data_IF_347322594107
#
_entry.id   IF_347322594107
#
_cell.length_a   1.000
_cell.length_b   1.000
_cell.length_c   1.000
_cell.angle_alpha   90.00
_cell.angle_beta   90.00
_cell.angle_gamma   90.00
#
_symmetry.space_group_name_H-M   'P 1'
#
loop_
_entity.id
_entity.type
_entity.pdbx_description
1 polymer ?
#
# COMPACT_ATOMS: atom_id res chain seq x y z
N UNK A 1 -10.13 2.87 13.01
CA UNK A 1 -11.17 3.20 12.68
C UNK A 1 -11.36 2.77 11.47
N UNK A 2 -13.47 2.69 11.11
CA UNK A 2 -13.69 2.48 9.61
C UNK A 2 -13.02 2.82 8.80
N UNK A 3 -13.66 4.47 9.09
CA UNK A 3 -12.83 5.95 8.39
C UNK A 3 -11.69 5.58 8.13
N UNK A 4 -10.50 5.26 9.19
CA UNK A 4 -9.06 5.38 8.57
C UNK A 4 -8.35 4.06 7.79
N UNK A 5 -9.36 2.79 7.55
CA UNK A 5 -9.18 1.83 6.97
C UNK A 5 -9.44 2.15 5.61
N UNK A 6 -10.23 2.97 5.44
CA UNK A 6 -11.26 3.06 3.85
C UNK A 6 -9.75 4.50 3.07
N UNK A 7 -9.65 4.89 4.37
CA UNK A 7 -8.77 6.73 4.10
C UNK A 7 -7.70 5.79 3.64
N UNK A 8 -6.77 4.70 4.49
CA UNK A 8 -5.54 4.21 4.09
C UNK A 8 -5.82 3.44 2.86
N UNK A 9 -6.71 2.25 2.54
CA UNK A 9 -6.18 1.55 1.34
C UNK A 9 -6.76 2.58 0.32
N UNK A 10 -7.50 3.72 0.40
CA UNK A 10 -7.51 4.84 -1.04
C UNK A 10 -5.88 5.19 -1.16
N UNK A 11 -5.40 5.63 -0.01
CA UNK A 11 -4.04 5.93 0.24
C UNK A 11 -3.13 5.15 -0.81
N UNK A 12 -2.79 4.22 0.06
CA UNK A 12 -2.48 2.60 -0.83
C UNK A 12 -2.20 2.41 -2.33
N UNK A 13 -3.70 2.54 -2.30
CA UNK A 13 -3.91 2.76 -4.42
C UNK A 13 -3.60 3.68 -5.17
N UNK A 14 -3.61 4.49 -4.55
CA UNK A 14 -3.33 6.20 -5.41
C UNK A 14 -1.71 6.39 -5.20
N UNK A 15 -1.27 6.00 -4.28
CA UNK A 15 0.33 6.44 -4.13
C UNK A 15 0.95 4.96 -5.24
N UNK A 16 0.70 3.64 -4.64
CA UNK A 16 1.16 2.68 -5.40
C UNK A 16 1.29 2.69 -7.55
N UNK A 17 -0.22 3.28 -7.54
CA UNK A 17 -0.83 3.45 -9.13
C UNK A 17 0.00 5.13 -9.44
N UNK A 18 0.39 5.67 -8.86
CA UNK A 18 1.29 7.16 -9.39
C UNK A 18 2.56 6.62 -9.12
N UNK A 19 2.86 5.77 -8.36
CA UNK A 19 5.05 5.43 -7.88
C UNK A 19 5.15 4.50 -7.85
N UNK A 20 4.61 2.98 -8.00
CA UNK A 20 5.03 1.97 -7.29
C UNK A 20 4.77 1.60 -5.87
N UNK A 21 5.29 1.08 -5.61
CA UNK A 21 4.91 -0.02 -3.94
C UNK A 21 6.06 1.00 -2.99
N UNK A 22 7.24 0.99 -3.29
CA UNK A 22 8.09 2.37 -3.01
C UNK A 22 7.47 3.38 -2.53
N UNK A 23 7.29 4.11 -3.77
CA UNK A 23 6.41 4.88 -3.04
C UNK A 23 5.33 5.67 -2.22
N UNK A 24 4.32 4.57 -2.14
CA UNK A 24 3.74 4.24 -0.99
C UNK A 24 4.31 4.19 0.21
N UNK A 25 5.37 3.03 0.45
CA UNK A 25 6.51 2.87 1.62
C UNK A 25 6.74 4.28 2.16
N UNK A 26 7.42 4.69 1.12
CA UNK A 26 8.43 6.48 1.40
C UNK A 26 7.32 7.47 1.88
N UNK A 27 6.56 7.27 1.73
CA UNK A 27 5.55 8.35 1.78
C UNK A 27 4.92 8.71 3.07
N UNK A 28 3.70 10.02 3.91
CA UNK A 28 3.26 9.71 4.92
C UNK A 28 2.39 8.58 4.81
N UNK A 29 1.63 8.14 3.81
CA UNK A 29 0.68 7.44 3.53
C UNK A 29 1.24 5.87 3.91
N UNK A 30 2.32 5.44 4.10
CA UNK A 30 2.73 4.37 4.32
C UNK A 30 2.72 4.12 5.72
N UNK A 31 2.27 5.34 6.74
CA UNK A 31 2.36 4.94 7.74
C UNK A 31 0.80 4.86 8.53
N UNK A 32 0.22 4.45 7.47
CA UNK A 32 -1.23 3.63 7.74
C UNK A 32 -1.50 2.24 7.42
N UNK A 33 -0.07 1.75 6.74
CA UNK A 33 0.00 0.20 6.45
C UNK A 33 -0.69 -0.40 7.29
N UNK A 34 -0.88 -0.69 8.56
CA UNK A 34 -1.43 -1.86 9.72
C UNK A 34 -3.23 -1.20 9.21
N UNK A 35 -3.49 -0.08 9.08
CA UNK A 35 -5.32 0.13 8.93
C UNK A 35 -5.19 -0.44 7.46
N UNK A 36 -4.61 -0.47 6.39
CA UNK A 36 -4.64 -0.63 5.28
C UNK A 36 -4.73 -1.97 5.01
N UNK A 37 -3.94 -2.89 5.45
CA UNK A 37 -4.04 -4.22 6.22
C UNK A 37 -4.62 -5.30 6.28
N UNK A 38 -5.24 -4.11 7.77
CA UNK A 38 -6.65 -4.55 8.54
C UNK A 38 -8.15 -4.63 7.35
N UNK A 39 -8.30 -3.53 6.66
CA UNK A 39 -9.09 -3.12 5.76
C UNK A 39 -8.98 -4.03 4.33
N UNK A 40 -7.87 -4.62 3.63
CA UNK A 40 -8.18 -5.46 3.14
C UNK A 40 -8.02 -6.74 3.13
N UNK A 41 -7.64 -7.00 4.20
CA UNK A 41 -8.66 -8.45 4.97
C UNK A 41 -10.05 -8.63 5.40
N UNK A 42 -10.74 -7.21 5.75
CA UNK A 42 -12.21 -7.17 6.32
C UNK A 42 -12.45 -7.39 4.66
N UNK A 43 -12.11 -6.73 3.75
CA UNK A 43 -12.62 -6.86 2.20
C UNK A 43 -12.09 -8.24 1.57
N UNK A 44 -11.54 -9.36 2.25
CA UNK A 44 -11.39 -10.05 1.42
C UNK A 44 -10.02 -10.46 0.48
N UNK A 45 -9.75 -8.83 0.10
CA UNK A 45 -8.71 -8.45 -0.52
C UNK A 45 -7.00 -9.48 -0.26
N UNK A 46 -7.06 -10.77 -0.03
CA UNK A 46 -5.86 -10.97 0.13
C UNK A 46 -4.51 -10.91 -0.60
N UNK A 47 -4.92 -11.48 -1.84
CA UNK A 47 -3.80 -11.21 -2.78
C UNK A 47 -2.82 -9.55 -2.57
N UNK A 48 -3.78 -8.58 -2.72
CA UNK A 48 -3.22 -7.48 -2.62
C UNK A 48 -2.74 -6.98 -1.74
N UNK A 49 -3.42 -7.52 -0.22
CA UNK A 49 -2.74 -8.00 1.05
C UNK A 49 -1.43 -8.68 1.27
N UNK A 50 -1.38 -9.64 0.35
CA UNK A 50 -0.18 -10.16 0.45
C UNK A 50 1.01 -9.50 -0.64
N UNK A 51 0.73 -8.76 -2.08
CA UNK A 51 1.44 -8.01 -2.75
C UNK A 51 2.33 -7.07 -1.40
N UNK A 52 1.34 -6.01 -0.96
CA UNK A 52 1.72 -5.10 0.28
C UNK A 52 2.74 -5.80 1.02
N UNK A 53 2.19 -7.18 1.46
CA UNK A 53 3.51 -7.49 2.74
C UNK A 53 4.39 -7.97 2.38
N UNK A 54 4.61 -8.69 0.81
CA UNK A 54 6.21 -9.25 0.01
C UNK A 54 6.58 -7.88 0.02
N UNK A 55 6.46 -6.88 -0.59
CA UNK A 55 7.09 -5.25 -0.60
C UNK A 55 7.47 -5.03 0.49
N UNK A 56 6.70 -4.80 1.65
CA UNK A 56 7.10 -4.46 3.00
C UNK A 56 8.26 -5.15 3.42
N UNK A 57 8.38 -6.45 2.83
CA UNK A 57 9.26 -7.75 3.59
C UNK A 57 10.41 -7.16 2.58
N UNK A 58 10.26 -6.61 1.88
CA UNK A 58 11.41 -6.68 0.58
C UNK A 58 12.14 -5.55 0.83
N UNK A 59 11.05 -4.19 1.48
CA UNK A 59 12.05 -2.93 1.18
C UNK A 59 12.76 -2.47 2.88
N UNK A 60 12.13 -3.80 3.92
CA UNK A 60 12.46 -2.97 5.10
C UNK A 60 12.95 -4.47 5.80
N UNK A 61 13.63 -5.91 5.66
CA UNK A 61 13.47 -6.77 5.59
C UNK A 61 12.74 -7.04 7.12
N UNK A 62 13.55 -7.50 8.13
CA UNK A 62 13.61 -7.82 9.50
C UNK A 62 13.33 -6.50 10.41
N UNK A 63 13.37 -5.54 9.71
CA UNK A 63 13.75 -3.95 10.28
C UNK A 63 12.42 -3.54 10.73
N UNK A 64 12.39 -3.02 11.81
CA UNK A 64 11.01 -2.08 12.42
C UNK A 64 10.86 -0.74 10.89
N UNK A 65 9.86 -1.02 10.09
CA UNK A 65 9.76 0.55 9.67
C UNK A 65 9.46 1.99 10.48
N UNK A 66 10.06 2.91 10.23
CA UNK A 66 10.20 3.77 11.10
C UNK A 66 9.27 5.06 10.54
N UNK A 67 8.59 5.42 12.20
CA UNK A 67 7.42 5.99 11.98
C UNK A 67 7.30 7.65 11.03
N UNK A 68 8.71 7.87 10.57
CA UNK A 68 8.57 8.94 9.96
C UNK A 68 8.82 8.69 8.49
N UNK A 69 8.04 9.51 7.27
CA UNK A 69 8.58 9.27 6.20
C UNK A 69 10.22 9.64 5.54
N UNK A 70 10.36 10.66 6.10
CA UNK A 70 11.68 10.74 5.88
C UNK A 70 13.08 9.98 6.01
N UNK A 71 12.87 9.56 7.47
CA UNK A 71 13.15 8.36 8.12
C UNK A 71 13.57 6.82 7.33
N UNK A 72 12.09 6.73 6.84
CA UNK A 72 12.01 5.46 5.53
C UNK A 72 12.55 5.83 4.54
N UNK A 73 12.48 6.70 3.60
CA UNK A 73 13.35 7.22 2.82
C UNK A 73 14.94 6.80 2.84
N UNK A 74 15.31 6.75 4.22
CA UNK A 74 16.67 6.43 4.13
C UNK A 74 16.70 4.80 4.70
N UNK A 75 15.84 3.92 4.87
CA UNK A 75 16.12 2.76 5.33
C UNK A 75 15.90 1.95 3.77
N UNK A 76 14.99 2.67 2.60
CA UNK A 76 14.12 2.33 1.30
C UNK A 76 15.29 2.24 0.69
N UNK A 77 15.84 3.58 0.40
CA UNK A 77 16.83 4.05 -0.14
C UNK A 77 18.41 4.30 -0.07
N UNK A 78 19.35 3.83 -1.38
CA UNK A 78 20.65 3.82 -1.10
C UNK A 78 21.27 5.38 -1.17
N UNK A 79 22.04 5.49 -0.70
CA UNK A 79 22.87 7.30 -0.69
C UNK A 79 22.47 8.24 -2.01
N UNK A 80 22.78 7.13 -3.24
CA UNK A 80 22.88 7.87 -4.29
C UNK A 80 20.67 8.24 -4.66
N UNK A 81 20.17 7.42 -4.01
CA UNK A 81 18.67 7.79 -4.42
C UNK A 81 17.59 6.71 -4.99
N UNK A 82 18.46 5.43 -5.25
CA UNK A 82 17.94 4.37 -5.96
C UNK A 82 17.97 3.17 -4.89
N UNK A 83 17.28 2.45 -5.06
CA UNK A 83 16.64 0.88 -5.00
C UNK A 83 18.05 -0.09 -4.86
N UNK A 84 18.33 -0.94 -4.41
CA UNK A 84 19.52 -2.01 -5.10
C UNK A 84 18.62 -2.70 -5.85
N UNK A 85 19.43 -2.59 -7.23
CA UNK A 85 18.95 -3.15 -8.53
C UNK A 85 18.08 -4.72 -8.26
N UNK A 86 18.50 -5.58 -7.62
CA UNK A 86 18.03 -7.04 -6.98
C UNK A 86 16.37 -6.66 -5.93
N UNK A 87 16.10 -5.54 -5.21
CA UNK A 87 15.30 -5.32 -4.93
C UNK A 87 14.25 -4.39 -6.14
N UNK A 88 14.77 -3.76 -6.80
CA UNK A 88 14.14 -2.62 -7.53
C UNK A 88 12.95 -4.23 -8.97
N UNK A 89 14.24 -4.98 -8.99
CA UNK A 89 13.42 -5.56 -10.08
C UNK A 89 12.75 -6.22 -9.58
N UNK A 90 12.50 -7.15 -8.03
CA UNK A 90 11.10 -7.91 -7.10
C UNK A 90 10.17 -6.96 -7.15
N UNK A 91 10.31 -5.43 -6.70
CA UNK A 91 9.48 -4.89 -6.60
C UNK A 91 8.35 -4.75 -7.37
N UNK A 92 9.07 -4.45 -8.74
CA UNK A 92 8.37 -3.76 -10.67
C UNK A 92 7.33 -5.06 -10.51
N UNK A 93 8.19 -6.17 -10.47
CA UNK A 93 7.13 -7.45 -10.98
C UNK A 93 6.22 -7.44 -9.52
N UNK A 94 5.58 -6.87 -8.56
CA UNK A 94 5.35 -6.69 -7.35
C UNK A 94 4.32 -5.92 -7.87
N UNK A 95 4.44 -4.68 -8.45
CA UNK A 95 3.96 -3.52 -8.79
C UNK A 95 3.20 -4.01 -10.11
N UNK A 96 3.66 -5.09 -11.28
CA UNK A 96 2.99 -5.22 -11.61
C UNK A 96 1.81 -6.20 -11.50
N UNK A 97 2.24 -6.73 -10.76
CA UNK A 97 0.55 -7.68 -9.94
C UNK A 97 0.15 -6.75 -9.19
N UNK A 98 -0.01 -5.61 -8.68
CA UNK A 98 -0.69 -4.72 -7.93
C UNK A 98 -1.51 -4.19 -9.03
N UNK A 99 -1.27 -3.63 -10.57
CA UNK A 99 -1.40 -3.02 -11.15
C UNK A 99 -2.58 -3.59 -12.16
N UNK A 100 -2.76 -5.01 -12.14
CA UNK A 100 -3.43 -6.08 -12.36
C UNK A 100 -4.93 -6.23 -11.73
N UNK A 101 -4.40 -6.35 -10.55
CA UNK A 101 -5.66 -7.07 -9.80
C UNK A 101 -6.36 -4.93 -9.79
N UNK A 102 -6.09 -4.05 -9.73
CA UNK A 102 -6.37 -2.61 -9.77
C UNK A 102 -6.81 -2.74 -11.16
N UNK A 103 -6.86 -2.92 -11.86
CA UNK A 103 -7.37 -2.77 -13.55
C UNK A 103 -8.58 -3.62 -13.74
N UNK A 104 -8.32 -4.59 -12.86
CA UNK A 104 -9.88 -5.26 -12.70
C UNK A 104 -10.71 -4.85 -12.61
N UNK A 105 -10.75 -3.42 -11.89
CA UNK A 105 -11.72 -2.42 -11.17
C UNK A 105 -12.17 -2.96 -10.01
N UNK A 106 -12.35 -4.42 -9.53
CA UNK A 106 -12.38 -4.99 -8.36
C UNK A 106 -12.30 -4.45 -6.90
N UNK A 107 -10.66 -3.91 -6.94
CA UNK A 107 -10.56 -2.51 -5.94
C UNK A 107 -11.39 -1.95 -5.33
N UNK A 108 -11.37 -1.34 -6.24
CA UNK A 108 -12.00 0.22 -6.13
C UNK A 108 -13.99 0.03 -6.39
N UNK A 109 -14.36 -1.11 -6.62
CA UNK A 109 -15.76 -1.29 -6.44
C UNK A 109 -16.00 -1.79 -5.10
N UNK A 110 -15.17 -2.78 -4.86
CA UNK A 110 -14.61 -3.53 -3.20
C UNK A 110 -14.59 -2.33 -2.18
N UNK A 111 -13.99 -0.97 -2.33
CA UNK A 111 -13.97 -0.23 -1.48
C UNK A 111 -14.44 0.89 -1.61
N UNK A 112 -15.64 0.84 -2.88
CA UNK A 112 -17.02 1.70 -2.65
C UNK A 112 -17.67 0.76 -1.97
N UNK A 113 -18.22 -0.04 -2.11
CA UNK A 113 -18.95 -1.21 -0.99
C UNK A 113 -18.74 -0.87 0.24
N UNK A 114 -17.22 -1.11 0.79
CA UNK A 114 -16.90 -0.51 1.97
C UNK A 114 -17.40 0.29 2.14
N UNK A 115 -17.54 1.36 1.59
CA UNK A 115 -18.29 2.61 2.23
C UNK A 115 -19.32 2.62 2.57
N UNK A 116 -20.13 2.21 1.42
CA UNK A 116 -21.44 2.63 2.12
C UNK A 116 -21.96 1.34 3.00
N UNK A 117 -21.02 0.39 3.13
CA UNK A 117 -21.83 -0.95 4.53
C UNK A 117 -21.14 -0.10 5.69
N UNK A 118 -20.15 0.61 5.69
CA UNK A 118 -19.49 1.52 6.88
C UNK A 118 -20.54 3.12 7.23
N UNK A 119 -21.13 3.10 5.99
CA UNK A 119 -21.99 4.77 6.20
C UNK A 119 -20.54 6.15 6.28
N UNK A 120 -19.78 5.80 5.70
CA UNK A 120 -19.01 6.80 5.67
C UNK A 120 -18.92 7.72 4.80
N UNK A 121 -19.79 7.82 3.67
CA UNK A 121 -20.09 8.76 3.10
C UNK A 121 -21.43 9.53 4.44
N UNK A 122 -21.86 10.64 3.88
CA UNK A 122 -23.17 11.27 4.77
C UNK A 122 -24.13 11.13 3.61
N UNK A 123 -25.33 10.92 3.90
CA UNK A 123 -26.43 10.48 3.50
C UNK A 123 -26.71 12.12 2.53
N UNK A 124 -26.52 12.59 1.74
CA UNK A 124 -27.24 13.85 0.65
C UNK A 124 -28.51 14.00 0.74
#
# INVERSE_FOLDING_TARGET
MQDQRYFAINALINDVYRGGLDAYFQNSAGGYIAEALAGLGEMQQLDVRDIVLAAQQLLFGNEAMEDHHAQRRLQIYRADGYLDDEVETALDALDGRFYALVDDGQLEELLKAYAERHRLYAAF
#
